data_IF_333129422572
#
_entry.id   IF_333129422572
#
_cell.length_a   1.000
_cell.length_b   1.000
_cell.length_c   1.000
_cell.angle_alpha   90.00
_cell.angle_beta   90.00
_cell.angle_gamma   90.00
#
_symmetry.space_group_name_H-M   'P 1'
#
loop_
_entity.id
_entity.type
_entity.pdbx_description
1 polymer ?
#
# COMPACT_ATOMS: atom_id res chain seq x y z
N UNK A 1 62.21 55.97 29.62
CA UNK A 1 62.36 56.22 28.40
C UNK A 1 60.88 56.07 27.67
N UNK A 2 60.07 57.32 28.27
CA UNK A 2 59.88 57.94 26.57
C UNK A 2 59.89 57.00 25.36
N UNK A 3 58.53 56.86 24.54
CA UNK A 3 57.97 58.10 24.27
C UNK A 3 56.64 58.12 23.68
N UNK A 4 55.57 58.91 23.35
CA UNK A 4 54.70 59.60 22.39
C UNK A 4 53.38 58.43 22.05
N UNK A 5 52.52 58.71 21.99
CA UNK A 5 51.22 59.80 21.76
C UNK A 5 51.04 59.68 20.02
N UNK A 6 50.17 59.53 19.84
CA UNK A 6 49.09 60.10 18.68
C UNK A 6 47.40 60.35 19.08
N UNK A 7 47.07 61.54 18.89
CA UNK A 7 45.85 61.46 18.59
C UNK A 7 45.31 61.41 17.37
N UNK A 8 43.79 61.08 17.24
CA UNK A 8 43.60 60.79 15.33
C UNK A 8 41.96 61.32 15.57
N UNK A 9 40.96 61.88 15.93
CA UNK A 9 39.87 62.29 15.82
C UNK A 9 39.57 62.21 14.04
N UNK A 10 38.34 61.02 13.56
CA UNK A 10 37.78 61.10 12.79
C UNK A 10 36.33 60.92 12.64
N UNK A 11 35.72 62.32 12.05
CA UNK A 11 34.47 62.60 12.33
C UNK A 11 33.77 61.44 11.30
N UNK A 12 32.39 61.53 11.69
CA UNK A 12 30.88 61.16 11.52
C UNK A 12 31.01 60.86 10.17
N UNK A 13 30.21 59.67 9.10
CA UNK A 13 29.35 60.14 8.08
C UNK A 13 28.76 58.65 8.19
N UNK A 14 27.43 58.68 7.50
CA UNK A 14 26.64 57.26 6.97
C UNK A 14 26.62 56.72 6.13
N UNK A 15 26.46 55.10 6.61
CA UNK A 15 26.04 54.39 5.54
C UNK A 15 24.67 53.73 5.73
N UNK A 16 23.85 53.89 4.75
CA UNK A 16 22.41 53.42 4.65
C UNK A 16 22.59 51.77 4.45
N UNK A 17 22.25 50.61 5.48
CA UNK A 17 22.07 49.05 4.57
C UNK A 17 20.36 48.92 4.22
N UNK A 18 20.94 49.13 3.25
CA UNK A 18 19.49 48.50 2.40
C UNK A 18 19.42 47.36 2.14
N UNK A 19 17.71 47.05 3.12
CA UNK A 19 17.56 45.91 2.96
C UNK A 19 17.46 44.97 1.98
N UNK A 20 17.74 43.84 1.55
CA UNK A 20 17.61 43.14 0.98
C UNK A 20 16.09 42.63 0.30
N UNK A 21 15.82 42.95 -1.03
CA UNK A 21 14.21 42.84 -1.31
C UNK A 21 13.25 41.31 -1.14
N UNK A 22 12.04 41.47 -0.25
CA UNK A 22 11.32 40.57 -0.39
C UNK A 22 10.68 39.95 -1.36
N UNK A 23 12.11 39.04 -1.22
CA UNK A 23 11.43 37.61 -2.76
C UNK A 23 10.18 37.19 -2.24
N UNK A 24 9.16 37.91 -2.61
CA UNK A 24 7.49 36.86 -2.10
C UNK A 24 8.08 35.39 -3.21
N UNK A 25 8.01 34.36 -2.33
CA UNK A 25 7.95 32.83 -2.57
C UNK A 25 6.62 33.19 -3.67
N UNK A 26 6.23 32.14 -4.91
CA UNK A 26 5.46 31.85 -5.38
C UNK A 26 3.99 31.83 -5.15
N UNK A 27 2.99 32.69 -4.63
CA UNK A 27 2.00 31.70 -4.35
C UNK A 27 1.35 30.58 -4.89
N UNK A 28 1.76 29.70 -4.15
CA UNK A 28 0.95 28.45 -5.11
C UNK A 28 -0.24 28.31 -5.10
N UNK A 29 -0.68 29.32 -6.36
CA UNK A 29 -2.36 28.92 -6.52
C UNK A 29 -2.94 27.69 -6.54
N UNK A 30 -3.93 27.38 -5.91
CA UNK A 30 -4.53 25.96 -6.08
C UNK A 30 -4.97 25.64 -7.40
N UNK A 31 -5.13 24.50 -8.04
CA UNK A 31 -5.23 24.12 -8.62
C UNK A 31 -6.87 23.85 -8.86
N UNK A 32 -7.36 24.57 -10.40
CA UNK A 32 -9.20 24.46 -10.15
C UNK A 32 -9.24 22.98 -10.05
N UNK A 33 -10.85 22.82 -10.03
CA UNK A 33 -11.51 21.48 -9.46
C UNK A 33 -10.77 20.63 -10.95
N UNK A 34 -11.35 21.04 -12.31
CA UNK A 34 -11.02 20.23 -13.41
C UNK A 34 -9.77 19.89 -13.81
N UNK A 35 -8.68 20.50 -13.21
CA UNK A 35 -7.61 20.73 -13.57
C UNK A 35 -6.65 18.95 -12.62
N UNK A 36 -7.34 19.17 -11.33
CA UNK A 36 -7.37 17.82 -10.80
C UNK A 36 -7.98 16.41 -10.84
N UNK A 37 -9.15 16.88 -11.32
CA UNK A 37 -9.71 15.65 -11.79
C UNK A 37 -9.11 14.76 -12.82
N UNK A 38 -8.71 15.33 -14.01
CA UNK A 38 -8.15 15.08 -15.41
C UNK A 38 -6.40 14.46 -14.60
N UNK A 39 -5.81 15.39 -13.28
CA UNK A 39 -4.51 14.57 -13.10
C UNK A 39 -4.82 13.37 -11.93
N UNK A 40 -5.95 12.90 -11.24
CA UNK A 40 -5.97 12.04 -10.78
C UNK A 40 -6.74 10.81 -11.07
N UNK A 41 -7.48 11.20 -12.81
CA UNK A 41 -7.66 9.75 -13.70
C UNK A 41 -6.16 9.50 -14.55
N UNK A 42 -5.65 10.12 -14.91
CA UNK A 42 -4.08 10.08 -15.50
C UNK A 42 -3.49 8.86 -14.45
N UNK A 43 -3.35 9.42 -12.90
CA UNK A 43 -2.87 8.53 -11.72
C UNK A 43 -3.13 7.54 -12.06
N UNK A 44 -4.58 7.04 -11.98
CA UNK A 44 -5.32 5.63 -12.06
C UNK A 44 -4.98 4.88 -13.12
N UNK A 45 -5.31 5.17 -14.26
CA UNK A 45 -4.73 4.77 -15.89
C UNK A 45 -3.27 4.73 -15.51
N UNK A 46 -2.55 5.24 -15.35
CA UNK A 46 -1.09 4.77 -15.03
C UNK A 46 -0.50 3.63 -14.02
N UNK A 47 -1.43 3.76 -13.32
CA UNK A 47 -1.30 2.36 -11.96
C UNK A 47 -1.53 1.26 -12.28
N UNK A 48 -3.22 1.38 -13.07
CA UNK A 48 -3.78 0.05 -13.90
C UNK A 48 -2.95 -0.12 -14.94
N UNK A 49 -2.64 0.75 -15.70
CA UNK A 49 -1.69 -0.11 -16.95
C UNK A 49 -0.58 -0.57 -16.31
N UNK A 50 0.16 -0.56 -15.64
CA UNK A 50 1.54 -1.59 -15.01
C UNK A 50 0.53 -2.32 -14.38
N UNK A 51 -0.04 -2.59 -14.08
CA UNK A 51 -0.93 -3.78 -13.32
C UNK A 51 -1.17 -4.76 -14.55
N UNK A 52 -1.93 -4.52 -15.48
CA UNK A 52 -2.30 -4.41 -16.73
C UNK A 52 -0.72 -5.24 -17.57
N UNK A 53 -0.17 -4.74 -17.61
CA UNK A 53 1.25 -5.01 -18.20
C UNK A 53 2.64 -6.37 -17.38
N UNK A 54 2.10 -6.16 -16.30
CA UNK A 54 2.86 -6.99 -15.33
C UNK A 54 2.39 -8.38 -15.33
N UNK A 55 0.39 -8.61 -15.61
CA UNK A 55 -0.15 -9.55 -16.31
C UNK A 55 0.09 -10.06 -17.31
N UNK A 56 0.04 -9.22 -18.48
CA UNK A 56 0.48 -10.01 -19.79
C UNK A 56 1.56 -10.01 -20.00
N UNK A 57 2.88 -9.87 -19.27
CA UNK A 57 3.84 -10.58 -19.61
C UNK A 57 3.92 -12.10 -19.38
N UNK A 58 3.24 -12.62 -19.20
CA UNK A 58 3.24 -13.73 -19.17
C UNK A 58 4.50 -14.98 -18.57
N UNK A 59 5.64 -14.10 -18.07
CA UNK A 59 6.90 -14.78 -17.20
C UNK A 59 6.77 -14.74 -16.13
N UNK A 60 5.30 -14.42 -15.00
CA UNK A 60 5.39 -14.15 -13.61
C UNK A 60 4.12 -14.16 -13.50
N UNK A 61 3.98 -14.28 -11.93
CA UNK A 61 2.84 -14.93 -10.69
C UNK A 61 2.47 -13.03 -10.59
N UNK A 62 0.47 -13.10 -10.83
CA UNK A 62 0.12 -12.11 -10.70
C UNK A 62 1.08 -11.32 -9.83
N UNK A 63 1.02 -9.80 -9.94
CA UNK A 63 1.38 -8.74 -8.66
C UNK A 63 1.41 -9.14 -7.42
N UNK A 64 0.32 -9.35 -7.06
CA UNK A 64 -0.45 -9.63 -5.76
C UNK A 64 0.39 -11.31 -5.07
N UNK A 65 0.82 -12.09 -5.86
CA UNK A 65 1.01 -13.74 -5.85
C UNK A 65 2.38 -13.59 -5.40
N UNK A 66 3.39 -12.81 -5.74
CA UNK A 66 4.99 -12.99 -5.63
C UNK A 66 5.49 -13.09 -4.52
N UNK A 67 6.59 -14.38 -4.52
CA UNK A 67 7.32 -14.84 -3.55
C UNK A 67 7.63 -13.89 -2.42
N UNK A 68 7.11 -14.13 -1.09
CA UNK A 68 7.63 -12.90 -0.15
C UNK A 68 8.86 -13.72 0.74
N UNK A 69 9.84 -14.28 0.02
CA UNK A 69 10.93 -15.43 0.32
C UNK A 69 12.21 -14.23 1.00
N UNK A 70 12.47 -13.51 0.95
CA UNK A 70 13.63 -12.67 1.87
C UNK A 70 12.87 -12.20 3.16
N UNK A 71 14.09 -12.43 4.60
CA UNK A 71 13.74 -12.04 5.88
C UNK A 71 13.25 -10.52 6.36
N UNK A 72 13.08 -9.87 5.37
CA UNK A 72 12.70 -8.70 5.45
C UNK A 72 11.20 -8.24 4.58
N UNK A 73 10.44 -9.60 4.11
CA UNK A 73 9.57 -9.38 3.06
C UNK A 73 8.07 -9.64 3.99
N UNK A 74 7.71 -9.49 4.96
CA UNK A 74 6.62 -8.75 5.44
C UNK A 74 5.62 -7.66 4.34
N UNK A 75 4.34 -7.28 4.79
CA UNK A 75 4.00 -6.09 3.92
C UNK A 75 4.75 -4.92 4.04
N UNK A 76 4.59 -4.23 2.99
CA UNK A 76 5.24 -2.58 2.65
C UNK A 76 4.74 -2.25 3.69
N UNK A 77 5.24 -1.28 4.38
CA UNK A 77 5.02 -0.33 5.52
C UNK A 77 6.14 0.86 5.36
N UNK A 78 4.89 1.61 6.51
CA UNK A 78 6.24 3.11 6.56
C UNK A 78 6.34 2.89 7.68
N UNK A 79 7.14 3.55 7.37
CA UNK A 79 9.41 3.60 8.49
C UNK A 79 8.65 3.85 9.72
N UNK A 80 8.06 5.37 9.48
CA UNK A 80 7.68 6.14 10.30
C UNK A 80 6.67 5.71 11.24
N UNK A 81 5.60 5.28 10.83
CA UNK A 81 4.05 5.04 11.59
C UNK A 81 4.25 3.38 11.91
N UNK A 82 5.14 2.82 11.32
CA UNK A 82 5.40 1.17 11.15
C UNK A 82 4.07 0.61 10.53
N UNK A 83 3.18 1.34 9.95
CA UNK A 83 1.62 0.63 9.41
C UNK A 83 1.78 0.07 8.27
N UNK A 84 1.48 -1.03 7.88
CA UNK A 84 1.47 -1.58 6.59
C UNK A 84 0.32 -0.73 5.08
N UNK A 85 0.96 -0.80 4.58
CA UNK A 85 0.40 0.20 3.42
C UNK A 85 -0.67 -0.74 2.40
N UNK A 86 -1.96 0.04 2.23
CA UNK A 86 -3.29 -0.33 2.31
C UNK A 86 -3.87 -0.20 0.75
N UNK A 87 -4.78 -0.55 0.28
CA UNK A 87 -5.60 -0.48 -0.60
C UNK A 87 -4.52 -1.06 -2.39
N UNK A 88 -4.54 -0.42 -3.07
CA UNK A 88 -3.69 -0.73 -4.01
C UNK A 88 -2.34 -0.20 -4.04
N UNK A 89 -1.51 0.39 -2.82
CA UNK A 89 -0.39 0.53 -2.55
C UNK A 89 0.80 -0.25 -2.41
N UNK A 90 0.62 -1.69 -1.98
CA UNK A 90 0.76 -2.79 -1.64
C UNK A 90 1.93 -3.42 -3.38
N UNK A 91 0.35 -3.02 -4.15
CA UNK A 91 0.92 -3.73 -5.27
C UNK A 91 1.84 -3.04 -6.30
N UNK A 92 1.45 -1.38 -5.91
CA UNK A 92 2.35 -0.68 -6.71
C UNK A 92 4.15 -0.57 -6.03
N UNK A 93 3.86 -0.75 -4.80
CA UNK A 93 5.53 -0.65 -4.27
C UNK A 93 6.27 -2.31 -4.15
N UNK A 94 5.16 -3.16 -4.82
CA UNK A 94 5.70 -4.58 -4.90
C UNK A 94 6.48 -4.36 -6.42
N UNK A 95 5.39 -3.57 -7.81
CA UNK A 95 6.07 -3.58 -8.79
C UNK A 95 7.29 -2.82 -8.76
N UNK A 96 7.21 -1.97 -7.84
CA UNK A 96 8.53 -0.98 -8.08
C UNK A 96 10.04 -1.42 -7.47
N UNK A 97 9.52 -2.50 -6.18
CA UNK A 97 10.51 -3.23 -5.56
C UNK A 97 11.03 -4.13 -6.95
N UNK A 98 10.14 -4.91 -7.42
CA UNK A 98 10.58 -5.39 -8.83
C UNK A 98 11.58 -4.91 -9.77
N UNK A 99 10.66 -3.68 -9.96
CA UNK A 99 11.72 -2.65 -11.28
C UNK A 99 13.05 -2.56 -10.90
N UNK A 100 13.24 -2.43 -10.14
CA UNK A 100 14.48 -1.66 -9.11
C UNK A 100 15.39 -2.33 -8.80
N UNK A 101 14.68 -4.12 -8.41
CA UNK A 101 16.06 -5.02 -7.52
C UNK A 101 15.73 -4.50 -5.82
N UNK A 102 14.56 -3.56 -5.16
CA UNK A 102 14.72 -3.24 -3.68
C UNK A 102 14.34 -4.60 -2.72
N UNK A 103 14.96 -4.59 -1.84
CA UNK A 103 14.76 -6.07 -0.93
C UNK A 103 14.40 -5.88 0.29
N UNK A 104 14.15 -4.55 0.26
CA UNK A 104 13.00 -3.70 1.78
C UNK A 104 11.96 -3.61 1.62
N UNK A 105 11.00 -4.21 2.77
CA UNK A 105 9.71 -3.88 2.46
C UNK A 105 9.49 -2.48 3.38
N UNK A 106 10.59 -1.71 3.71
CA UNK A 106 10.04 -0.59 4.46
C UNK A 106 10.42 0.73 3.46
N UNK A 107 9.33 2.02 3.73
CA UNK A 107 9.50 3.04 2.58
C UNK A 107 8.76 4.19 3.72
N UNK A 108 9.49 5.22 2.86
CA UNK A 108 8.77 6.60 3.41
C UNK A 108 9.03 7.91 2.66
N UNK A 109 8.46 9.00 2.77
CA UNK A 109 8.88 10.20 1.82
C UNK A 109 9.88 11.07 2.13
N UNK A 110 10.02 11.71 1.42
CA UNK A 110 11.77 12.06 1.62
C UNK A 110 11.68 12.85 2.77
N UNK A 111 10.53 13.72 3.05
CA UNK A 111 10.48 14.11 4.28
C UNK A 111 10.60 13.52 5.50
N UNK A 112 10.26 12.17 5.64
CA UNK A 112 10.40 11.01 6.48
C UNK A 112 11.58 10.46 6.47
N UNK A 113 12.25 10.41 5.58
CA UNK A 113 13.39 9.96 5.84
C UNK A 113 14.62 11.01 6.02
N UNK A 114 14.51 12.24 5.41
CA UNK A 114 15.37 13.32 6.28
C UNK A 114 15.23 13.00 7.81
N UNK A 115 13.93 13.57 8.41
CA UNK A 115 13.53 13.47 9.59
C UNK A 115 13.96 12.10 10.28
N UNK A 116 14.65 11.05 9.60
CA UNK A 116 15.02 9.89 10.49
C UNK A 116 16.45 9.95 10.34
N UNK A 117 16.84 10.93 10.15
CA UNK A 117 18.71 11.14 9.41
C UNK A 117 18.96 10.23 8.13
N UNK A 118 18.13 9.65 7.59
CA UNK A 118 17.91 9.42 5.52
C UNK A 118 18.08 10.33 4.80
N UNK A 119 19.19 9.87 3.82
CA UNK A 119 19.62 10.81 2.83
C UNK A 119 18.93 9.60 1.44
N UNK A 120 18.06 10.47 0.80
CA UNK A 120 17.66 9.29 -0.29
C UNK A 120 18.72 10.19 -1.71
N UNK A 121 19.40 8.45 -1.88
CA UNK A 121 20.98 8.61 -2.76
C UNK A 121 20.05 9.02 -4.27
N UNK A 122 21.41 9.86 -5.23
CA UNK A 122 21.08 10.58 -5.84
C UNK A 122 20.42 9.65 -7.26
N UNK A 123 19.16 9.78 -7.84
CA UNK A 123 18.83 9.15 -8.79
C UNK A 123 19.77 8.41 -10.06
N UNK A 124 19.91 7.51 -10.03
CA UNK A 124 20.45 6.69 -11.26
C UNK A 124 20.56 6.80 -12.71
N UNK A 125 21.86 7.14 -13.53
CA UNK A 125 21.28 7.89 -14.99
C UNK A 125 20.56 7.38 -16.05
N UNK A 126 19.97 5.37 -15.97
CA UNK A 126 19.79 5.17 -16.44
C UNK A 126 17.60 4.41 -16.07
N UNK A 127 17.87 5.67 -14.98
CA UNK A 127 16.13 5.67 -14.36
C UNK A 127 15.66 6.67 -14.80
N UNK A 128 14.31 6.71 -15.37
CA UNK A 128 13.65 8.52 -16.08
C UNK A 128 13.39 9.12 -14.73
N UNK A 129 13.84 10.14 -15.22
CA UNK A 129 12.85 11.47 -14.36
C UNK A 129 11.43 11.29 -13.68
N UNK A 130 11.64 11.50 -12.52
CA UNK A 130 10.46 11.28 -11.77
C UNK A 130 9.86 9.77 -11.37
N UNK A 131 10.67 9.11 -12.01
CA UNK A 131 10.66 7.57 -11.84
C UNK A 131 11.47 6.56 -10.96
N UNK A 132 11.98 7.65 -9.97
CA UNK A 132 13.31 7.13 -8.84
C UNK A 132 12.57 6.88 -7.81
N UNK A 133 11.22 7.51 -7.31
CA UNK A 133 10.63 7.52 -6.20
C UNK A 133 9.59 6.66 -6.80
N UNK A 134 8.67 5.94 -5.65
CA UNK A 134 7.39 5.40 -6.00
C UNK A 134 6.02 6.66 -5.55
N UNK A 135 5.33 6.66 -6.83
CA UNK A 135 3.98 7.42 -6.30
C UNK A 135 2.80 6.18 -5.67
N UNK A 136 2.37 6.59 -4.55
CA UNK A 136 1.41 5.58 -4.04
C UNK A 136 0.60 6.81 -3.69
N UNK A 137 -1.14 6.24 -3.34
CA UNK A 137 -2.06 7.09 -3.26
C UNK A 137 -2.96 6.69 -2.12
N UNK A 138 -3.66 7.41 -1.96
CA UNK A 138 -4.71 7.42 -0.41
C UNK A 138 -5.68 8.35 -0.82
N UNK A 139 -6.92 8.02 -0.21
CA UNK A 139 -8.57 8.68 -0.43
C UNK A 139 -8.11 9.08 0.71
N UNK A 140 -8.74 10.56 1.09
CA UNK A 140 -8.79 11.38 2.18
C UNK A 140 -9.97 12.20 2.08
N UNK A 141 -10.52 12.71 2.96
CA UNK A 141 -11.96 13.35 2.81
C UNK A 141 -11.75 14.52 2.66
N UNK A 142 -12.19 15.64 1.79
CA UNK A 142 -12.34 16.97 2.11
C UNK A 142 -13.50 17.38 2.27
N UNK A 143 -13.62 18.29 3.45
CA UNK A 143 -14.50 18.99 3.55
C UNK A 143 -14.93 20.48 2.70
N UNK A 144 -15.77 20.83 2.07
CA UNK A 144 -16.17 21.72 1.20
C UNK A 144 -17.55 22.39 1.55
N UNK A 145 -17.72 23.66 2.16
CA UNK A 145 -18.90 24.21 2.44
C UNK A 145 -19.24 24.86 1.50
N UNK A 146 -20.70 24.67 1.20
CA UNK A 146 -21.37 25.14 0.17
C UNK A 146 -22.53 25.70 1.02
N UNK A 147 -22.92 26.77 0.32
CA UNK A 147 -24.32 28.22 0.71
C UNK A 147 -25.37 27.40 0.29
N UNK A 148 -26.16 27.05 0.72
CA UNK A 148 -27.57 26.77 0.62
C UNK A 148 -28.57 27.99 -0.35
N UNK A 149 -29.55 27.35 -0.93
CA UNK A 149 -30.24 28.81 -1.40
C UNK A 149 -30.66 29.76 -0.33
N UNK A 150 -31.05 29.18 0.99
CA UNK A 150 -31.80 29.35 2.26
C UNK A 150 -30.93 30.44 3.16
N UNK A 151 -29.13 30.41 2.35
CA UNK A 151 -28.41 31.02 3.03
C UNK A 151 -27.44 30.24 4.53
N UNK A 152 -28.44 29.43 4.47
CA UNK A 152 -26.91 27.92 5.59
C UNK A 152 -26.06 27.65 4.99
N UNK A 153 -25.09 27.10 5.94
CA UNK A 153 -24.16 26.53 5.49
C UNK A 153 -23.91 25.16 5.65
N UNK A 154 -24.21 24.32 4.56
CA UNK A 154 -23.78 22.66 4.55
C UNK A 154 -22.35 22.79 4.23
N UNK A 155 -21.80 21.41 5.00
CA UNK A 155 -20.45 21.37 4.92
C UNK A 155 -20.62 19.74 4.31
N UNK A 156 -20.12 19.75 2.74
CA UNK A 156 -20.32 18.31 1.96
C UNK A 156 -19.07 17.83 2.39
N UNK A 157 -18.66 16.66 2.22
CA UNK A 157 -17.92 15.51 2.16
C UNK A 157 -17.67 14.88 1.21
N UNK A 158 -16.78 15.19 0.71
CA UNK A 158 -15.63 14.59 -0.86
C UNK A 158 -14.57 13.80 -0.52
N UNK A 159 -14.49 12.71 -1.02
CA UNK A 159 -13.28 11.71 -1.15
C UNK A 159 -12.54 12.37 -2.54
N UNK A 160 -11.29 12.60 -1.99
CA UNK A 160 -10.43 12.82 -3.37
C UNK A 160 -9.47 12.30 -3.07
N UNK A 161 -8.51 11.70 -3.96
CA UNK A 161 -7.69 10.67 -4.23
C UNK A 161 -5.78 11.39 -4.00
N UNK A 162 -5.28 11.40 -3.14
CA UNK A 162 -3.97 12.18 -2.81
C UNK A 162 -3.07 11.25 -3.18
N UNK A 163 -2.19 11.69 -3.65
CA UNK A 163 -0.77 11.01 -4.31
C UNK A 163 0.31 11.58 -3.26
N UNK A 164 1.52 10.70 -3.15
CA UNK A 164 2.86 11.06 -2.33
C UNK A 164 3.70 10.34 -3.00
N UNK A 165 5.13 10.57 -3.47
CA UNK A 165 6.10 10.01 -3.59
C UNK A 165 6.73 9.59 -2.21
N UNK A 166 7.25 8.04 -2.19
CA UNK A 166 7.81 7.33 -1.05
C UNK A 166 9.27 6.88 -1.70
N UNK A 167 10.37 6.61 -1.20
CA UNK A 167 11.65 5.79 -1.01
C UNK A 167 11.59 4.72 -0.46
N UNK A 168 11.76 3.86 -1.22
CA UNK A 168 12.48 2.46 -0.27
C UNK A 168 13.57 2.47 0.48
N UNK A 169 14.02 1.50 1.59
CA UNK A 169 15.20 2.01 2.06
C UNK A 169 16.48 1.43 1.67
N UNK A 170 16.24 0.85 0.57
CA UNK A 170 17.52 0.46 -0.25
C UNK A 170 17.95 1.48 -1.11
N UNK A 171 16.84 2.87 -1.14
CA UNK A 171 17.69 3.84 -1.94
C UNK A 171 17.91 5.07 -0.97
N UNK A 172 18.34 5.07 -0.16
CA UNK A 172 18.29 5.90 1.45
C UNK A 172 19.85 5.23 1.85
N UNK A 173 20.74 6.46 2.35
CA UNK A 173 22.14 6.21 3.20
C UNK A 173 21.34 6.76 4.23
N UNK A 174 22.07 5.99 5.44
CA UNK A 174 21.74 6.78 6.83
C UNK A 174 21.99 5.22 8.30
N UNK A 175 21.62 5.35 8.90
CA UNK A 175 21.98 4.81 10.12
C UNK A 175 20.84 3.62 10.72
N UNK A 176 20.63 2.83 9.12
CA UNK A 176 19.44 2.17 8.95
C UNK A 176 19.71 0.42 8.59
N UNK A 177 20.96 -0.13 8.93
CA UNK A 177 21.34 -1.34 9.25
C UNK A 177 20.85 -2.34 9.42
N UNK A 178 20.02 -2.21 10.69
CA UNK A 178 19.39 -2.91 11.65
C UNK A 178 18.01 -3.25 10.71
N UNK A 179 17.67 -2.40 9.68
CA UNK A 179 16.26 -2.56 9.61
C UNK A 179 16.57 -3.00 7.90
N UNK A 180 17.70 -3.47 7.58
CA UNK A 180 18.02 -4.00 5.99
C UNK A 180 17.86 -5.55 6.45
N UNK A 181 16.92 -6.21 5.60
CA UNK A 181 17.33 -7.80 5.60
C UNK A 181 18.17 -8.02 5.85
N UNK A 182 18.76 -9.16 6.57
CA UNK A 182 20.00 -9.88 6.91
C UNK A 182 20.13 -11.13 6.12
N UNK A 183 20.93 -11.65 5.26
CA UNK A 183 21.33 -13.06 5.14
C UNK A 183 21.38 -13.92 6.38
N UNK A 184 20.03 -14.26 6.68
CA UNK A 184 19.95 -15.53 6.99
C UNK A 184 19.71 -16.71 5.91
N UNK A 185 20.32 -17.53 6.65
CA UNK A 185 20.08 -19.09 5.97
C UNK A 185 18.60 -19.09 5.86
N UNK A 186 18.22 -19.76 4.88
CA UNK A 186 16.34 -19.91 4.86
C UNK A 186 15.99 -21.06 5.55
N UNK A 187 15.74 -20.66 6.79
CA UNK A 187 15.16 -21.75 7.77
C UNK A 187 14.23 -22.23 6.58
N UNK A 188 14.51 -23.68 6.93
CA UNK A 188 13.57 -25.21 6.54
C UNK A 188 12.32 -25.04 6.87
N UNK A 189 11.63 -23.85 6.17
CA UNK A 189 10.24 -23.69 6.46
C UNK A 189 9.25 -24.81 6.11
N UNK A 190 9.45 -25.75 7.37
CA UNK A 190 8.19 -26.36 7.75
C UNK A 190 8.07 -25.52 9.21
N UNK A 191 7.87 -24.54 9.16
CA UNK A 191 7.75 -23.33 10.30
C UNK A 191 5.83 -23.50 10.56
N UNK A 192 5.47 -23.81 11.64
CA UNK A 192 3.73 -23.71 11.76
C UNK A 192 3.56 -22.23 11.71
N UNK A 193 3.08 -22.54 10.83
CA UNK A 193 1.42 -20.60 10.48
C UNK A 193 0.73 -20.46 11.86
N UNK A 194 1.61 -20.68 13.35
CA UNK A 194 0.35 -20.83 14.44
C UNK A 194 -0.56 -19.48 14.37
N UNK A 195 0.01 -18.41 13.74
CA UNK A 195 -0.86 -17.17 13.48
C UNK A 195 -1.86 -17.00 12.69
N UNK A 196 -1.60 -18.27 11.66
CA UNK A 196 -2.50 -18.55 10.72
C UNK A 196 -3.79 -19.62 11.21
N UNK A 197 -3.28 -20.29 12.25
CA UNK A 197 -4.14 -21.05 12.98
C UNK A 197 -4.99 -20.70 13.66
N UNK A 198 -4.13 -19.30 14.60
CA UNK A 198 -5.13 -18.84 15.52
C UNK A 198 -5.96 -17.77 14.93
N UNK A 199 -5.71 -17.48 13.90
CA UNK A 199 -6.32 -15.90 13.25
C UNK A 199 -7.99 -16.95 12.89
N UNK A 200 -7.74 -18.10 11.89
CA UNK A 200 -8.43 -19.35 11.41
C UNK A 200 -9.52 -19.36 13.00
N UNK A 201 -9.11 -19.83 14.06
CA UNK A 201 -10.08 -19.99 14.60
C UNK A 201 -10.25 -18.98 15.50
N UNK A 202 -9.93 -17.72 15.51
CA UNK A 202 -11.24 -16.35 16.27
C UNK A 202 -11.67 -16.01 15.15
N UNK A 203 -11.64 -16.79 14.10
CA UNK A 203 -13.10 -16.00 12.96
C UNK A 203 -14.39 -17.29 13.47
N UNK A 204 -14.02 -17.86 14.28
CA UNK A 204 -15.60 -19.01 14.50
C UNK A 204 -16.15 -19.02 13.15
N UNK A 205 -15.24 -19.20 12.08
CA UNK A 205 -16.00 -19.76 10.95
C UNK A 205 -16.61 -21.24 11.06
N UNK A 206 -17.61 -21.58 10.49
CA UNK A 206 -17.69 -22.53 10.44
C UNK A 206 -17.09 -23.27 8.75
N UNK A 207 -16.03 -23.92 9.30
CA UNK A 207 -15.21 -24.53 8.54
C UNK A 207 -15.51 -26.06 8.59
N UNK A 208 -16.14 -26.77 7.39
CA UNK A 208 -15.72 -28.20 7.50
C UNK A 208 -15.39 -29.03 6.20
N UNK A 209 -15.00 -29.69 6.86
CA UNK A 209 -14.22 -30.92 6.01
C UNK A 209 -14.82 -31.32 4.48
N UNK A 210 -14.24 -31.59 3.32
CA UNK A 210 -14.71 -32.39 1.98
C UNK A 210 -13.90 -32.74 1.04
N UNK A 211 -13.84 -32.26 0.10
CA UNK A 211 -12.77 -33.22 -1.06
C UNK A 211 -13.09 -31.62 -2.72
N UNK A 212 -13.53 -30.38 -1.55
CA UNK A 212 -13.40 -29.19 -2.71
C UNK A 212 -13.07 -28.02 -1.93
N UNK A 213 -12.44 -26.55 -1.59
CA UNK A 213 -12.05 -25.65 -1.25
C UNK A 213 -13.64 -24.54 -1.40
N UNK A 214 -14.28 -24.27 -1.21
CA UNK A 214 -15.43 -22.87 -1.11
C UNK A 214 -16.10 -22.44 -0.25
N UNK A 215 -16.36 -21.15 0.02
CA UNK A 215 -17.76 -20.82 0.30
C UNK A 215 -19.03 -20.90 0.29
N UNK A 216 -19.68 -21.44 0.93
CA UNK A 216 -21.39 -21.79 0.67
C UNK A 216 -22.19 -20.65 1.04
N UNK A 217 -22.58 -19.42 0.56
CA UNK A 217 -23.26 -18.73 1.15
C UNK A 217 -24.27 -18.81 1.21
N UNK A 218 -25.39 -19.93 1.16
CA UNK A 218 -26.45 -20.22 1.37
C UNK A 218 -26.69 -21.08 2.94
N UNK A 219 -25.76 -21.42 3.49
CA UNK A 219 -25.79 -22.35 4.56
C UNK A 219 -24.20 -21.54 5.67
N UNK A 220 -23.87 -20.55 4.92
CA UNK A 220 -22.68 -19.77 5.46
C UNK A 220 -21.79 -20.63 6.25
N UNK A 221 -21.10 -21.42 5.57
CA UNK A 221 -20.14 -22.30 5.72
C UNK A 221 -18.73 -22.01 4.65
N UNK A 222 -17.64 -22.66 5.30
CA UNK A 222 -17.21 -23.19 4.17
C UNK A 222 -16.27 -24.54 4.56
N UNK A 223 -16.37 -24.75 3.03
CA UNK A 223 -15.79 -26.38 3.21
C UNK A 223 -14.11 -26.48 2.57
N UNK A 224 -13.36 -26.85 3.22
CA UNK A 224 -11.78 -27.35 3.21
C UNK A 224 -11.61 -28.27 2.94
N UNK A 225 -10.75 -29.12 1.96
CA UNK A 225 -9.86 -30.51 2.38
C UNK A 225 -9.04 -30.62 3.17
N UNK A 226 -8.83 -31.97 3.66
CA UNK A 226 -7.74 -31.90 4.59
C UNK A 226 -6.31 -31.29 4.72
N UNK A 227 -5.82 -30.78 5.65
CA UNK A 227 -4.08 -29.86 5.15
C UNK A 227 -3.92 -30.76 4.41
N UNK A 228 -3.83 -32.31 4.79
CA UNK A 228 -2.74 -32.87 4.25
C UNK A 228 -3.13 -33.29 2.96
N UNK A 229 -3.58 -33.10 2.10
CA UNK A 229 -4.37 -33.01 0.57
C UNK A 229 -3.52 -31.99 -0.18
N UNK A 230 -3.25 -30.99 0.78
CA UNK A 230 -2.50 -29.71 0.39
C UNK A 230 -0.51 -30.20 -0.30
N UNK A 231 0.12 -29.72 -1.10
CA UNK A 231 1.49 -30.07 -1.52
C UNK A 231 2.18 -29.17 -0.40
N UNK A 232 1.81 -28.02 -0.05
CA UNK A 232 2.12 -27.30 1.34
C UNK A 232 1.38 -26.75 1.97
N UNK A 233 1.82 -26.42 3.35
CA UNK A 233 1.46 -25.45 4.33
C UNK A 233 0.61 -24.13 3.53
N UNK A 234 1.39 -23.38 2.39
CA UNK A 234 1.19 -22.07 1.65
C UNK A 234 0.06 -21.87 0.91
N UNK A 235 -0.06 -23.69 0.49
CA UNK A 235 -0.98 -23.30 -0.63
C UNK A 235 -2.69 -23.75 0.53
N UNK A 236 -2.40 -24.68 1.45
CA UNK A 236 -3.89 -24.52 2.56
C UNK A 236 -4.12 -23.50 2.80
N UNK A 237 -2.99 -22.24 3.23
CA UNK A 237 -3.26 -21.46 4.03
C UNK A 237 -4.07 -20.12 2.67
N UNK A 238 -3.42 -20.35 1.91
CA UNK A 238 -3.71 -18.99 0.66
C UNK A 238 -5.30 -19.39 0.86
N UNK A 239 -5.40 -20.91 0.20
CA UNK A 239 -6.72 -21.58 -0.12
C UNK A 239 -8.20 -21.04 0.92
N UNK A 240 -7.46 -20.97 2.14
CA UNK A 240 -8.34 -21.12 3.54
C UNK A 240 -8.46 -19.70 3.49
N UNK A 241 -7.40 -18.59 3.44
CA UNK A 241 -8.27 -16.95 3.42
C UNK A 241 -8.70 -17.04 1.93
N UNK A 242 -8.40 -17.01 1.10
CA UNK A 242 -9.30 -17.11 -0.05
C UNK A 242 -10.80 -17.49 0.17
N UNK A 243 -11.04 -18.14 0.41
CA UNK A 243 -12.38 -19.19 1.27
C UNK A 243 -12.82 -17.91 2.67
N UNK A 244 -11.96 -17.65 3.28
CA UNK A 244 -12.50 -16.59 4.50
C UNK A 244 -12.83 -15.09 4.02
N UNK A 245 -11.86 -15.01 2.97
CA UNK A 245 -12.30 -13.62 2.13
C UNK A 245 -13.95 -13.71 1.88
N UNK A 246 -14.29 -14.49 0.93
CA UNK A 246 -15.68 -14.48 0.58
C UNK A 246 -16.65 -14.60 1.42
N UNK A 247 -16.16 -15.63 2.60
CA UNK A 247 -16.89 -15.41 3.93
C UNK A 247 -17.30 -13.97 4.78
N UNK A 248 -16.36 -13.28 4.65
CA UNK A 248 -16.57 -11.73 4.59
C UNK A 248 -17.77 -10.85 3.83
N UNK A 249 -18.22 -11.41 2.52
CA UNK A 249 -18.58 -11.02 2.04
C UNK A 249 -20.47 -10.77 2.36
N UNK A 250 -21.47 -11.81 2.97
CA UNK A 250 -22.36 -11.34 3.06
C UNK A 250 -23.04 -9.95 4.04
N UNK A 251 -24.12 -9.92 3.95
CA UNK A 251 -24.62 -8.69 4.50
C UNK A 251 -24.56 -8.05 5.70
N UNK A 252 -24.62 -9.14 6.61
CA UNK A 252 -24.62 -9.19 7.94
C UNK A 252 -23.27 -9.24 8.60
N UNK A 253 -22.08 -9.04 7.18
CA UNK A 253 -20.82 -8.83 7.70
C UNK A 253 -20.22 -7.69 7.09
N UNK A 254 -19.06 -7.75 5.84
CA UNK A 254 -18.59 -6.68 5.40
C UNK A 254 -19.67 -6.09 4.06
N UNK A 255 -20.83 -6.98 3.73
CA UNK A 255 -21.69 -6.50 2.69
C UNK A 255 -21.32 -5.83 1.13
N UNK A 256 -20.27 -6.78 0.65
CA UNK A 256 -19.27 -6.07 -0.38
C UNK A 256 -19.76 -5.68 -1.22
N UNK A 257 -19.63 -3.96 -1.59
CA UNK A 257 -19.76 -3.44 -2.54
C UNK A 257 -19.85 -3.90 -4.19
N UNK A 258 -20.09 -4.79 -4.60
CA UNK A 258 -19.66 -5.38 -6.03
C UNK A 258 -19.74 -4.39 -7.30
N UNK A 259 -20.98 -3.34 -6.74
CA UNK A 259 -21.37 -2.51 -7.78
C UNK A 259 -21.57 -3.25 -9.51
N UNK A 260 -22.09 -4.18 -9.39
CA UNK A 260 -22.27 -4.86 -10.43
C UNK A 260 -21.11 -5.68 -11.49
N UNK A 261 -19.62 -5.82 -10.57
CA UNK A 261 -18.69 -6.67 -11.65
C UNK A 261 -19.05 -7.91 -11.44
N UNK A 262 -19.54 -8.49 -11.22
CA UNK A 262 -19.75 -9.75 -11.55
C UNK A 262 -19.24 -10.81 -10.50
N UNK A 263 -19.04 -12.02 -10.67
CA UNK A 263 -18.53 -12.98 -10.46
C UNK A 263 -16.84 -12.78 -10.27
N UNK A 264 -16.31 -12.66 -11.08
CA UNK A 264 -15.12 -12.38 -11.67
C UNK A 264 -14.14 -11.58 -10.98
N UNK A 265 -15.32 -10.34 -10.38
CA UNK A 265 -14.82 -9.50 -9.26
C UNK A 265 -14.88 -9.82 -8.13
N UNK A 266 -15.56 -10.78 -7.39
CA UNK A 266 -15.58 -11.20 -6.44
C UNK A 266 -14.37 -12.22 -6.17
N UNK A 267 -13.43 -12.78 -7.09
CA UNK A 267 -12.57 -14.22 -7.22
C UNK A 267 -11.15 -13.22 -7.06
N UNK A 268 -11.39 -11.83 -7.62
CA UNK A 268 -10.10 -10.77 -7.92
C UNK A 268 -10.09 -10.35 -6.31
N UNK A 269 -11.19 -10.53 -5.86
CA UNK A 269 -10.74 -9.87 -4.25
C UNK A 269 -10.58 -10.77 -3.55
N UNK A 270 -11.12 -11.77 -3.63
CA UNK A 270 -10.28 -12.74 -3.03
C UNK A 270 -9.41 -13.29 -2.52
N UNK A 271 -8.77 -13.32 -4.02
CA UNK A 271 -7.20 -13.47 -4.70
C UNK A 271 -6.44 -12.71 -3.92
N UNK A 272 -6.40 -11.54 -3.90
CA UNK A 272 -5.77 -10.16 -3.48
C UNK A 272 -5.49 -10.22 -2.32
N UNK A 273 -6.98 -10.30 -1.36
CA UNK A 273 -7.24 -10.77 0.24
C UNK A 273 -6.20 -11.54 0.63
N UNK A 274 -6.35 -12.93 0.27
CA UNK A 274 -5.53 -14.18 0.53
C UNK A 274 -4.08 -13.54 0.83
N UNK A 275 -3.66 -13.02 -0.31
CA UNK A 275 -1.78 -13.02 -0.53
C UNK A 275 -1.70 -11.46 0.48
N UNK A 276 -2.73 -10.45 0.47
CA UNK A 276 -2.30 -9.81 1.78
C UNK A 276 -2.19 -10.44 2.85
N UNK A 277 -2.95 -11.26 3.45
CA UNK A 277 -3.52 -11.58 4.49
C UNK A 277 -2.20 -13.16 4.93
N UNK A 278 -1.57 -13.53 3.73
CA UNK A 278 -0.88 -14.29 3.73
C UNK A 278 0.64 -13.34 4.16
N UNK A 279 0.70 -12.38 3.44
CA UNK A 279 1.71 -11.20 4.03
C UNK A 279 1.79 -10.72 5.11
N UNK A 280 0.83 -10.30 5.97
CA UNK A 280 0.93 -9.79 7.16
C UNK A 280 1.08 -11.16 7.89
N UNK A 281 0.61 -12.46 7.91
CA UNK A 281 1.00 -13.10 8.70
C UNK A 281 2.62 -13.81 8.42
N UNK A 282 2.97 -13.58 7.53
CA UNK A 282 4.35 -14.01 7.28
C UNK A 282 4.37 -15.13 6.76
N UNK A 283 3.50 -16.07 5.55
CA UNK A 283 3.00 -16.94 5.38
C UNK A 283 3.44 -16.65 3.42
N UNK A 284 4.72 -17.52 3.39
CA UNK A 284 5.13 -16.75 1.64
C UNK A 284 4.34 -17.82 1.03
N UNK A 285 4.28 -17.04 -0.29
CA UNK A 285 2.62 -17.24 -1.23
C UNK A 285 3.60 -18.37 -2.00
N UNK A 286 2.12 -19.08 -2.66
CA UNK A 286 2.75 -20.53 -3.11
C UNK A 286 3.22 -20.11 -4.58
N UNK A 287 3.84 -20.86 -4.97
CA UNK A 287 4.53 -20.78 -6.47
C UNK A 287 3.23 -21.33 -7.23
N UNK A 288 2.57 -22.12 -7.06
CA UNK A 288 0.96 -22.50 -7.69
C UNK A 288 0.18 -21.38 -8.15
N UNK A 289 -0.36 -21.23 -9.72
CA UNK A 289 -1.17 -20.69 -10.31
C UNK A 289 -2.10 -21.44 -10.87
N UNK A 290 -2.12 -22.84 -10.17
CA UNK A 290 -3.31 -23.63 -11.37
C UNK A 290 -4.48 -22.75 -11.02
N UNK A 291 -5.15 -22.20 -10.06
CA UNK A 291 -6.83 -22.07 -9.86
C UNK A 291 -6.86 -20.43 -10.78
N UNK A 292 -5.83 -19.78 -10.89
CA UNK A 292 -5.97 -18.55 -11.22
C UNK A 292 -6.37 -18.08 -12.52
N UNK A 293 -5.77 -19.06 -13.23
CA UNK A 293 -5.28 -18.91 -14.86
C UNK A 293 -7.00 -19.00 -15.20
N UNK A 294 -7.66 -19.70 -14.65
CA UNK A 294 -9.69 -19.54 -14.96
C UNK A 294 -9.96 -17.78 -15.48
N UNK A 295 -9.90 -16.94 -14.62
CA UNK A 295 -10.28 -15.67 -14.07
C UNK A 295 -9.51 -14.59 -14.87
N UNK A 296 -7.69 -15.11 -15.16
CA UNK A 296 -7.11 -13.78 -15.48
C UNK A 296 -7.50 -13.07 -16.75
N UNK A 297 -7.99 -13.96 -18.08
CA UNK A 297 -8.88 -13.48 -18.80
C UNK A 297 -9.83 -12.41 -18.42
N UNK A 298 -10.46 -12.68 -17.14
CA UNK A 298 -11.74 -12.30 -17.00
C UNK A 298 -11.58 -9.98 -16.72
N UNK A 299 -10.14 -10.89 -15.43
CA UNK A 299 -9.64 -9.49 -14.81
C UNK A 299 -8.61 -9.07 -15.66
N UNK A 300 -8.39 -9.15 -16.28
CA UNK A 300 -7.67 -8.16 -17.92
C UNK A 300 -8.92 -7.35 -18.25
N UNK A 301 -9.37 -7.92 -19.03
CA UNK A 301 -11.15 -7.33 -19.64
C UNK A 301 -10.88 -6.47 -18.67
N UNK A 302 -11.92 -6.97 -17.56
CA UNK A 302 -12.47 -5.66 -16.06
C UNK A 302 -11.35 -4.52 -16.30
N UNK A 303 -10.12 -4.56 -15.96
CA UNK A 303 -9.09 -4.04 -16.30
C UNK A 303 -8.97 -2.99 -16.52
N UNK A 304 -8.63 -3.63 -18.46
CA UNK A 304 -9.04 -2.56 -19.27
C UNK A 304 -9.91 -2.23 -19.58
N UNK A 305 -11.04 -2.19 -18.97
CA UNK A 305 -12.42 -1.70 -19.58
C UNK A 305 -12.82 -0.42 -18.46
N UNK A 306 -11.91 -0.75 -17.00
CA UNK A 306 -12.33 0.53 -15.87
C UNK A 306 -10.68 0.47 -15.69
N UNK A 307 -10.09 1.56 -15.37
CA UNK A 307 -9.10 1.92 -14.65
C UNK A 307 -9.34 1.90 -12.85
N UNK A 308 -10.65 1.74 -12.49
CA UNK A 308 -10.89 2.14 -10.90
C UNK A 308 -11.59 0.37 -10.36
N UNK A 309 -11.46 -0.58 -11.42
CA UNK A 309 -11.49 -1.48 -10.86
C UNK A 309 -10.84 -2.02 -9.50
N UNK A 310 -9.48 -2.12 -10.41
CA UNK A 310 -8.55 -2.50 -9.19
C UNK A 310 -8.43 -1.66 -8.28
N UNK A 311 -8.51 -0.29 -8.16
CA UNK A 311 -8.61 0.05 -6.87
C UNK A 311 -9.78 -0.45 -5.73
N UNK A 312 -11.10 -0.77 -6.84
CA UNK A 312 -11.96 -1.32 -6.11
C UNK A 312 -11.79 -2.31 -4.84
N UNK A 313 -10.98 -3.32 -5.72
CA UNK A 313 -10.87 -4.50 -5.88
C UNK A 313 -9.79 -4.50 -4.70
N UNK A 314 -8.97 -3.92 -4.61
CA UNK A 314 -7.90 -3.65 -3.94
C UNK A 314 -8.61 -3.14 -2.28
N UNK A 315 -9.30 -2.09 -2.83
CA UNK A 315 -9.80 -1.57 -1.20
C UNK A 315 -10.78 -2.46 -0.50
N UNK A 316 -11.86 -3.56 -1.13
CA UNK A 316 -12.17 -4.30 -0.59
C UNK A 316 -11.53 -5.32 -0.13
N UNK A 317 -10.80 -5.90 -0.85
CA UNK A 317 -9.66 -6.59 -0.10
C UNK A 317 -8.73 -6.32 1.10
N UNK A 318 -8.43 -5.11 1.31
CA UNK A 318 -7.75 -4.20 2.20
C UNK A 318 -9.04 -4.35 3.53
N UNK A 319 -10.40 -4.30 3.45
CA UNK A 319 -11.21 -4.44 4.41
C UNK A 319 -11.46 -5.59 5.13
N UNK A 320 -11.35 -6.12 4.02
CA UNK A 320 -11.81 -8.30 4.24
C UNK A 320 -10.93 -8.43 5.29
N UNK A 321 -9.51 -8.17 5.06
CA UNK A 321 -8.61 -7.90 5.69
C UNK A 321 -8.53 -7.45 7.17
N UNK A 322 -8.43 -6.48 6.87
CA UNK A 322 -8.90 -5.17 8.48
C UNK A 322 -9.90 -5.89 9.28
N UNK A 323 -10.73 -6.76 8.78
CA UNK A 323 -11.74 -7.58 9.42
C UNK A 323 -11.55 -8.48 9.90
N UNK A 324 -10.82 -9.68 9.43
CA UNK A 324 -10.16 -10.81 9.59
C UNK A 324 -9.05 -10.57 10.72
N UNK A 325 -8.65 -9.80 10.47
CA UNK A 325 -7.04 -9.45 11.66
C UNK A 325 -7.83 -8.82 12.66
N UNK A 326 -9.10 -8.38 12.77
CA UNK A 326 -9.67 -7.54 14.15
C UNK A 326 -9.83 -8.87 14.83
N UNK A 327 -9.73 -9.77 14.49
CA UNK A 327 -10.28 -11.08 15.77
C UNK A 327 -8.73 -11.29 16.30
N UNK A 328 -7.83 -11.02 16.11
CA UNK A 328 -6.74 -11.25 16.78
C UNK A 328 -5.69 -10.18 17.27
N UNK A 329 -6.35 -9.03 16.40
CA UNK A 329 -5.73 -7.44 16.87
C UNK A 329 -6.27 -6.63 18.16
N UNK A 330 -5.76 -7.05 19.08
CA UNK A 330 -6.32 -6.07 20.64
C UNK A 330 -6.46 -4.75 19.72
N UNK A 331 -7.38 -3.70 20.18
CA UNK A 331 -7.54 -2.31 19.22
C UNK A 331 -6.39 -1.35 19.87
N UNK A 332 -4.92 -0.82 19.11
CA UNK A 332 -4.80 0.27 19.57
C UNK A 332 -5.31 1.57 19.51
N UNK A 333 -5.42 2.08 20.78
CA UNK A 333 -5.65 3.55 20.60
C UNK A 333 -5.37 4.15 19.71
N UNK A 334 -6.24 4.63 18.95
CA UNK A 334 -5.97 5.57 17.67
C UNK A 334 -5.75 7.09 18.74
N UNK A 335 -4.13 7.08 18.40
CA UNK A 335 -3.95 8.55 18.43
C UNK A 335 -4.43 9.42 17.32
N UNK A 336 -4.90 10.82 17.80
CA UNK A 336 -5.23 11.50 16.98
C UNK A 336 -4.17 11.91 15.96
N UNK A 337 -3.81 11.69 14.97
CA UNK A 337 -3.04 12.24 14.40
C UNK A 337 -2.97 14.27 14.62
N UNK A 338 -2.60 14.98 15.17
CA UNK A 338 -2.25 16.61 15.27
C UNK A 338 -1.87 17.08 14.26
#
# INVERSE_FOLDING_TARGET
>A
MKWLAHEGSIESLPIGVRSPANTRLPVVNPLKGDDMAGKTEQLRTEITNQIIQALESGNSLPPWRKPWNTTNSGPHRNLISGRPYSGVNPLVLQLASQRHGFTSSIWATFKQWNQANGHVKRRPDNVKPGKWGTTICFTAPVAKKRRTDDGSEEEDKYWILKSYTVFNLDQVDGPFDQLRPSETEPTKLFEKFEAADELIAATEADIRTGDRACYVPAGDYIIMPPKESFHSGPDYYETAFHELTHWTEPEHRLNWDRKGEGYAAGELIAEISACYLAAELGIPNSDRIDKSGAYLKSWLQNLKNDNRAIFRACSQASKANDFLLSFVRTPEPVEAAA
#
